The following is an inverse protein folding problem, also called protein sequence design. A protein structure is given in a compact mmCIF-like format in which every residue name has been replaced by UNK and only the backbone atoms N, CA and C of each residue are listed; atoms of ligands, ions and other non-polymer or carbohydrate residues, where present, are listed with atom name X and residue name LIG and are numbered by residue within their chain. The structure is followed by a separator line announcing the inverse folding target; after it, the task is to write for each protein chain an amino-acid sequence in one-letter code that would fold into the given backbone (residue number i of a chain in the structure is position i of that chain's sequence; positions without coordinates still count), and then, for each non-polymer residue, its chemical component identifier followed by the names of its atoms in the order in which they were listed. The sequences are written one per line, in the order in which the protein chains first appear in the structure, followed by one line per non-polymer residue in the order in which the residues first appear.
data_IF_943027564960
#
_entry.id   IF_943027564960
#
_cell.length_a   1.000
_cell.length_b   1.000
_cell.length_c   1.000
_cell.angle_alpha   90.00
_cell.angle_beta   90.00
_cell.angle_gamma   90.00
#
_symmetry.space_group_name_H-M   'P 1'
#
loop_
_entity.id
_entity.type
_entity.pdbx_description
1 polymer ?
#
# COMPACT_ATOMS: atom_id res chain seq x y z
N UNK A 1 -15.45 20.37 -8.84
CA UNK A 1 -13.85 20.17 -8.58
C UNK A 1 -13.33 20.74 -7.21
N UNK A 2 -13.11 19.48 -6.38
CA UNK A 2 -12.10 19.56 -5.19
C UNK A 2 -10.88 18.39 -5.03
N UNK A 3 -10.81 17.91 -6.37
CA UNK A 3 -9.30 17.02 -5.82
C UNK A 3 -8.19 17.37 -6.49
N UNK A 4 -8.47 18.74 -7.79
CA UNK A 4 -7.38 19.41 -8.38
C UNK A 4 -5.88 20.61 -7.31
N UNK A 5 -6.97 20.57 -6.53
CA UNK A 5 -5.70 21.42 -5.35
C UNK A 5 -4.64 20.40 -4.71
N UNK A 6 -5.57 18.98 -4.54
CA UNK A 6 -4.97 18.17 -4.33
C UNK A 6 -3.85 17.39 -5.05
N UNK A 7 -4.09 17.47 -6.06
CA UNK A 7 -3.11 16.42 -7.34
C UNK A 7 -2.29 17.45 -6.90
N UNK A 8 -2.01 19.14 -7.76
CA UNK A 8 -1.32 20.42 -7.13
C UNK A 8 -0.12 20.32 -6.50
N UNK A 9 -0.71 20.03 -5.34
CA UNK A 9 0.01 20.21 -3.96
C UNK A 9 1.04 18.52 -3.92
N UNK A 10 0.20 17.67 -4.15
CA UNK A 10 0.80 16.25 -4.25
C UNK A 10 2.10 15.90 -5.33
N UNK A 11 1.98 16.82 -6.26
CA UNK A 11 2.97 16.72 -7.28
C UNK A 11 4.10 17.79 -6.88
N UNK A 12 3.97 18.65 -6.30
CA UNK A 12 4.79 19.55 -5.59
C UNK A 12 5.74 19.06 -4.41
N UNK A 13 4.77 18.30 -3.80
CA UNK A 13 5.54 17.83 -2.51
C UNK A 13 6.78 16.38 -2.82
N UNK A 14 6.12 15.70 -4.10
CA UNK A 14 6.73 14.36 -4.33
C UNK A 14 8.09 14.67 -5.51
N UNK A 15 7.68 15.68 -6.63
CA UNK A 15 8.33 15.68 -7.82
C UNK A 15 9.08 17.23 -7.35
N UNK A 16 8.83 18.29 -6.48
CA UNK A 16 9.15 19.43 -6.52
C UNK A 16 8.62 20.67 -7.37
N UNK A 17 8.44 20.61 -8.42
CA UNK A 17 7.26 20.89 -9.05
C UNK A 17 5.87 20.25 -9.43
N UNK A 18 4.37 21.11 -9.39
CA UNK A 18 3.06 20.83 -9.52
C UNK A 18 2.98 20.73 -11.07
N UNK A 19 3.71 21.27 -11.78
CA UNK A 19 3.67 21.61 -13.53
C UNK A 19 4.01 19.94 -13.82
N UNK A 20 4.99 18.86 -13.55
CA UNK A 20 4.91 17.96 -13.22
C UNK A 20 3.26 16.78 -13.56
N UNK A 21 1.99 17.46 -13.13
CA UNK A 21 1.06 16.80 -13.51
C UNK A 21 0.75 16.65 -14.90
N UNK A 22 1.02 17.52 -15.43
CA UNK A 22 0.64 17.61 -17.04
C UNK A 22 1.31 16.60 -17.73
N UNK A 23 3.17 16.70 -16.95
CA UNK A 23 4.02 15.67 -18.23
C UNK A 23 3.42 14.15 -17.38
N UNK A 24 2.63 13.80 -16.63
CA UNK A 24 2.55 12.49 -16.71
C UNK A 24 2.05 11.63 -17.64
N UNK A 25 0.98 12.11 -18.48
CA UNK A 25 1.04 11.25 -19.19
C UNK A 25 1.79 11.41 -20.61
N UNK A 26 2.98 12.32 -20.59
CA UNK A 26 3.70 11.88 -22.12
C UNK A 26 4.44 11.20 -21.60
N UNK A 27 5.07 10.84 -20.15
CA UNK A 27 5.84 9.91 -19.92
C UNK A 27 5.09 8.41 -19.61
N UNK A 28 3.83 8.69 -19.15
CA UNK A 28 3.25 6.81 -19.47
C UNK A 28 3.60 6.31 -21.08
N UNK A 29 3.04 7.30 -21.80
CA UNK A 29 2.78 6.64 -23.24
C UNK A 29 4.32 6.82 -23.72
N UNK A 30 5.57 7.37 -23.32
CA UNK A 30 6.56 6.81 -23.59
C UNK A 30 7.13 5.62 -23.35
N UNK A 31 6.54 4.94 -22.25
CA UNK A 31 7.01 3.57 -21.59
C UNK A 31 6.54 2.04 -22.86
N UNK A 32 7.90 1.94 -22.53
CA UNK A 32 7.98 0.61 -23.99
C UNK A 32 7.98 -0.72 -23.12
N UNK A 33 7.70 -2.06 -23.59
CA UNK A 33 7.67 -3.03 -23.00
C UNK A 33 8.98 -4.07 -22.65
N UNK A 34 9.83 -3.14 -23.19
CA UNK A 34 11.40 -3.47 -22.87
C UNK A 34 11.57 -3.04 -21.10
N UNK A 35 10.90 -1.49 -20.86
CA UNK A 35 11.36 -1.10 -19.99
C UNK A 35 10.36 -1.80 -19.20
N UNK A 36 8.83 -2.32 -19.16
CA UNK A 36 8.21 -2.95 -18.16
C UNK A 36 8.94 -4.57 -17.76
N UNK A 37 9.37 -4.78 -19.18
CA UNK A 37 10.07 -6.24 -18.22
C UNK A 37 11.47 -6.16 -17.64
N UNK A 38 12.09 -5.12 -17.69
CA UNK A 38 13.14 -4.32 -17.32
C UNK A 38 13.08 -4.43 -15.49
N UNK A 39 12.26 -3.65 -15.51
CA UNK A 39 11.64 -3.53 -14.15
C UNK A 39 10.95 -4.31 -13.19
N UNK A 40 10.31 -5.21 -13.97
CA UNK A 40 9.76 -6.82 -13.46
C UNK A 40 10.91 -7.22 -13.04
N UNK A 41 11.78 -7.49 -14.14
CA UNK A 41 12.79 -8.25 -13.39
C UNK A 41 13.72 -8.30 -12.73
N UNK A 42 13.80 -6.58 -12.13
CA UNK A 42 14.72 -6.08 -11.28
C UNK A 42 13.77 -5.79 -9.46
N UNK A 43 12.73 -5.86 -9.55
CA UNK A 43 12.06 -5.71 -8.54
C UNK A 43 11.06 -6.58 -8.17
N UNK A 44 10.76 -7.97 -8.59
CA UNK A 44 10.23 -8.60 -8.52
C UNK A 44 11.24 -9.91 -7.61
N UNK A 45 12.21 -9.63 -6.82
CA UNK A 45 13.07 -10.85 -6.52
C UNK A 45 12.16 -11.42 -5.81
N UNK A 46 12.83 -12.40 -4.84
CA UNK A 46 12.29 -12.74 -3.34
C UNK A 46 12.84 -12.11 -2.20
N UNK A 47 14.11 -11.61 -2.40
CA UNK A 47 14.80 -10.76 -1.49
C UNK A 47 13.78 -9.09 -1.57
N UNK A 48 13.28 -8.80 -2.32
CA UNK A 48 12.51 -7.54 -2.26
C UNK A 48 10.39 -7.81 -1.95
N UNK A 49 10.54 -9.08 -1.60
CA UNK A 49 9.02 -9.68 -1.76
C UNK A 49 8.49 -9.53 -0.24
N UNK A 50 7.51 -9.22 0.64
CA UNK A 50 6.63 -8.83 1.59
C UNK A 50 5.87 -10.03 1.46
N UNK A 51 5.05 -10.52 2.14
CA UNK A 51 3.66 -11.02 2.36
C UNK A 51 3.22 -11.07 3.17
N UNK A 52 1.68 -10.74 3.30
CA UNK A 52 0.86 -10.83 4.41
C UNK A 52 -0.72 -11.05 4.22
N UNK A 53 -1.09 -12.16 4.81
CA UNK A 53 -2.40 -12.96 5.09
C UNK A 53 -2.94 -12.50 5.94
N UNK A 54 -4.20 -11.95 5.82
CA UNK A 54 -5.43 -12.04 6.83
C UNK A 54 -6.32 -12.69 7.09
N UNK A 55 -6.54 -13.62 7.99
CA UNK A 55 -6.87 -14.70 8.20
C UNK A 55 -8.48 -14.27 9.05
N UNK A 56 -9.76 -14.25 8.79
CA UNK A 56 -10.72 -13.69 9.82
C UNK A 56 -11.58 -14.86 10.50
N UNK A 57 -11.23 -14.95 11.99
CA UNK A 57 -11.78 -16.32 13.12
C UNK A 57 -13.42 -15.90 12.35
N UNK A 58 -14.12 -16.63 12.55
CA UNK A 58 -15.55 -16.37 12.40
C UNK A 58 -16.15 -16.38 13.56
N UNK A 59 -16.74 -14.95 13.98
CA UNK A 59 -17.26 -14.70 15.49
C UNK A 59 -17.83 -15.56 16.20
N UNK A 60 -18.50 -16.21 15.62
CA UNK A 60 -18.82 -17.40 16.39
C UNK A 60 -18.25 -18.21 17.57
N UNK A 61 -16.60 -18.32 17.23
CA UNK A 61 -15.21 -18.64 17.50
C UNK A 61 -14.91 -18.36 18.76
N UNK A 62 -15.01 -16.57 18.94
CA UNK A 62 -14.98 -15.53 19.98
C UNK A 62 -15.53 -16.06 21.01
N UNK A 63 -17.16 -15.98 20.88
CA UNK A 63 -18.12 -16.33 22.39
C UNK A 63 -17.56 -17.82 22.66
N UNK A 64 -16.96 -18.81 22.13
CA UNK A 64 -16.59 -19.82 22.72
C UNK A 64 -15.28 -20.18 23.78
N UNK A 65 -14.00 -18.96 23.88
CA UNK A 65 -13.19 -18.75 24.58
C UNK A 65 -13.58 -18.63 25.59
N UNK A 66 -13.47 -19.38 26.67
CA UNK A 66 -13.58 -19.32 28.17
C UNK A 66 -12.52 -18.08 28.46
N UNK A 67 -13.30 -17.52 28.97
CA UNK A 67 -12.75 -16.11 29.62
C UNK A 67 -11.76 -15.99 30.56
N UNK A 68 -10.38 -15.79 30.37
CA UNK A 68 -9.73 -15.93 31.13
C UNK A 68 -10.07 -15.58 32.78
N UNK A 69 -10.04 -16.67 33.42
CA UNK A 69 -10.44 -16.56 34.95
C UNK A 69 -9.97 -15.27 35.67
N UNK A 70 -10.05 -14.51 35.62
CA UNK A 70 -9.55 -13.41 36.63
C UNK A 70 -8.78 -13.75 37.53
N UNK A 71 -7.39 -14.10 37.57
CA UNK A 71 -6.62 -15.18 38.62
C UNK A 71 -6.53 -13.87 39.75
N UNK A 72 -7.75 -14.18 40.70
CA UNK A 72 -7.66 -13.52 42.18
C UNK A 72 -6.12 -13.36 42.44
N UNK A 73 -6.39 -11.43 42.23
CA UNK A 73 -5.25 -10.80 42.91
C UNK A 73 -5.98 -11.42 44.27
N UNK A 74 -4.89 -12.23 45.03
CA UNK A 74 -4.84 -13.12 46.29
C UNK A 74 -4.14 -11.52 47.32
N UNK A 75 -4.16 -11.43 48.38
CA UNK A 75 -3.97 -10.13 49.20
C UNK A 75 -3.47 -8.81 48.96
#
# INVERSE_FOLDING_TARGET
MINFAQSLAKYQQIWGDWRELFNEQTRIESVTQEDIMRVATKYFTRENRTVASVETEPAAKLLKRPLPMMSTMQP
#
